data_IF_513920843026
#
_entry.id   IF_513920843026
#
_cell.length_a   1.000
_cell.length_b   1.000
_cell.length_c   1.000
_cell.angle_alpha   90.00
_cell.angle_beta   90.00
_cell.angle_gamma   90.00
#
_symmetry.space_group_name_H-M   'P 1'
#
loop_
_entity.id
_entity.type
_entity.pdbx_description
1 polymer ?
#
# COMPACT_ATOMS: atom_id res chain seq x y z
N UNK A 1 -10.63 -7.76 5.29
CA UNK A 1 -11.88 -7.09 4.95
C UNK A 1 -13.09 -6.40 5.84
N UNK A 2 -13.01 -7.89 6.58
CA UNK A 2 -13.97 -7.53 8.04
C UNK A 2 -13.88 -6.64 8.69
N UNK A 3 -11.89 -6.28 8.85
CA UNK A 3 -11.98 -5.15 10.21
C UNK A 3 -12.59 -3.52 9.61
N UNK A 4 -12.11 -3.41 7.98
CA UNK A 4 -12.76 -2.00 7.05
C UNK A 4 -14.74 -1.68 7.12
N UNK A 5 -15.32 -3.40 7.18
CA UNK A 5 -16.81 -3.88 7.53
C UNK A 5 -16.64 -3.38 8.83
N UNK A 6 -16.26 -3.87 9.62
CA UNK A 6 -16.74 -3.54 11.63
C UNK A 6 -16.70 -1.93 11.71
N UNK A 7 -15.53 -1.62 11.13
CA UNK A 7 -14.78 -0.04 11.08
C UNK A 7 -15.84 1.00 10.52
N UNK A 8 -16.13 0.62 9.07
CA UNK A 8 -18.02 1.15 8.74
C UNK A 8 -18.97 1.05 9.12
N UNK A 9 -18.95 -0.05 9.76
CA UNK A 9 -20.47 -0.29 10.75
C UNK A 9 -20.23 0.70 12.00
N UNK A 10 -19.04 0.64 12.73
CA UNK A 10 -18.80 1.60 13.82
C UNK A 10 -18.76 3.29 14.02
N UNK A 11 -18.66 3.42 12.49
CA UNK A 11 -18.64 5.04 11.79
C UNK A 11 -19.65 5.36 11.52
N UNK A 12 -20.42 4.37 10.96
CA UNK A 12 -21.96 4.35 10.61
C UNK A 12 -21.82 5.44 8.90
N UNK A 13 -20.49 5.27 8.31
CA UNK A 13 -19.69 6.20 7.84
C UNK A 13 -18.82 5.37 6.44
N UNK A 14 -19.36 4.74 4.76
CA UNK A 14 -18.73 4.13 4.04
C UNK A 14 -17.43 5.13 3.54
N UNK A 15 -17.17 6.29 3.94
CA UNK A 15 -16.14 7.39 3.12
C UNK A 15 -15.00 7.04 3.64
N UNK A 16 -14.12 6.57 2.07
CA UNK A 16 -12.80 6.74 2.06
C UNK A 16 -12.07 7.99 2.28
N UNK A 17 -11.38 8.45 2.92
CA UNK A 17 -10.41 9.79 2.28
C UNK A 17 -9.07 9.77 1.64
N UNK A 18 -9.10 10.33 0.39
CA UNK A 18 -7.90 10.22 -0.56
C UNK A 18 -6.90 10.87 0.17
N UNK A 19 -5.50 10.48 0.40
CA UNK A 19 -4.22 11.54 0.49
C UNK A 19 -3.07 11.07 -0.56
N UNK A 20 -3.50 12.20 -1.44
CA UNK A 20 -2.91 12.49 -2.59
C UNK A 20 -2.40 13.83 -2.48
N UNK A 21 -1.20 14.19 -1.93
CA UNK A 21 -0.68 15.41 -1.66
C UNK A 21 0.21 15.63 -3.02
N UNK A 22 0.25 16.57 -3.94
CA UNK A 22 1.14 17.44 -5.11
C UNK A 22 0.92 19.02 -5.06
N UNK A 23 1.65 18.80 -6.10
CA UNK A 23 2.01 20.56 -6.19
C UNK A 23 0.15 20.97 -7.02
N UNK A 24 -0.14 22.23 -6.39
CA UNK A 24 -1.09 22.83 -6.51
C UNK A 24 -2.47 22.22 -5.62
N UNK A 25 -2.70 21.43 -4.72
CA UNK A 25 -2.89 20.70 -3.80
C UNK A 25 -2.54 21.26 -2.15
N UNK A 26 -0.96 21.16 -2.48
CA UNK A 26 -0.38 21.64 -0.84
C UNK A 26 -0.30 23.02 -1.21
N UNK A 27 -1.15 23.60 0.31
CA UNK A 27 -1.23 24.69 0.27
C UNK A 27 0.55 25.60 0.25
N UNK A 28 1.28 26.31 -0.79
CA UNK A 28 2.40 27.08 -0.16
C UNK A 28 3.07 27.58 1.16
N UNK A 29 1.95 27.88 1.78
CA UNK A 29 2.09 28.47 3.17
C UNK A 29 2.55 27.12 4.01
N UNK A 30 2.07 26.17 3.77
CA UNK A 30 2.94 24.72 4.50
C UNK A 30 4.37 25.04 4.51
N UNK A 31 4.28 24.84 2.84
CA UNK A 31 6.03 24.60 2.52
C UNK A 31 6.63 25.87 3.14
N UNK A 32 6.62 26.90 2.60
CA UNK A 32 7.00 28.41 3.09
C UNK A 32 7.50 27.97 4.99
N UNK A 33 6.70 28.02 5.89
CA UNK A 33 6.34 27.77 7.06
C UNK A 33 7.92 26.60 7.89
N UNK A 34 8.18 25.51 6.86
CA UNK A 34 8.92 24.19 6.57
C UNK A 34 10.25 25.13 6.52
N UNK A 35 10.19 25.99 5.38
CA UNK A 35 11.72 26.29 4.52
C UNK A 35 12.66 26.25 5.70
N UNK A 36 12.77 27.51 6.61
CA UNK A 36 13.74 27.57 7.14
C UNK A 36 14.17 26.72 8.43
N UNK A 37 13.51 25.92 8.85
CA UNK A 37 14.01 24.90 9.48
C UNK A 37 14.64 23.53 8.67
N UNK A 38 14.35 23.24 7.74
CA UNK A 38 14.57 22.37 6.63
C UNK A 38 15.93 22.53 6.53
N UNK A 39 16.17 23.60 5.85
CA UNK A 39 17.12 24.32 5.34
C UNK A 39 18.08 24.60 6.58
N UNK A 40 18.32 24.51 7.47
CA UNK A 40 19.17 24.41 8.39
C UNK A 40 19.68 22.75 8.90
N UNK A 41 19.06 21.82 8.70
CA UNK A 41 19.33 20.58 8.88
C UNK A 41 19.87 19.75 7.28
N UNK A 42 19.21 20.34 6.19
CA UNK A 42 19.75 19.21 4.75
C UNK A 42 20.04 19.78 3.94
N UNK A 43 21.63 19.88 3.55
CA UNK A 43 22.51 20.44 2.85
C UNK A 43 22.01 20.03 1.38
N UNK A 44 22.75 20.78 0.39
CA UNK A 44 22.90 20.05 -0.81
C UNK A 44 21.39 19.68 -1.90
N UNK A 45 21.61 18.40 -2.46
CA UNK A 45 20.76 18.02 -3.27
C UNK A 45 19.43 17.58 -2.65
N UNK A 46 19.35 17.00 -1.26
CA UNK A 46 18.36 16.65 -0.24
C UNK A 46 17.52 16.94 0.17
N UNK A 47 17.70 18.82 -0.02
CA UNK A 47 17.11 19.87 0.87
C UNK A 47 15.62 19.93 0.56
N UNK A 48 15.45 19.90 -1.34
CA UNK A 48 14.16 20.57 -1.73
C UNK A 48 13.42 19.27 -1.88
N UNK A 49 13.75 17.78 -1.79
CA UNK A 49 12.95 16.85 -1.85
C UNK A 49 12.87 16.81 -0.21
N UNK A 50 13.53 16.82 0.81
CA UNK A 50 13.24 16.58 2.24
C UNK A 50 12.58 17.67 2.49
N UNK A 51 12.19 18.88 2.16
CA UNK A 51 11.50 19.66 2.38
C UNK A 51 9.64 19.62 1.59
N UNK A 52 10.01 19.18 0.69
CA UNK A 52 8.56 18.72 0.32
C UNK A 52 7.92 17.51 0.69
N UNK A 53 9.03 16.60 0.99
CA UNK A 53 8.35 15.43 2.06
C UNK A 53 7.75 16.04 3.52
N UNK A 54 8.03 16.83 4.15
CA UNK A 54 7.61 17.20 5.28
C UNK A 54 6.51 18.14 4.92
N UNK A 55 6.16 18.69 4.02
CA UNK A 55 4.49 19.55 3.99
C UNK A 55 4.11 18.37 3.46
N UNK A 56 4.45 17.44 2.78
CA UNK A 56 3.40 16.37 2.31
C UNK A 56 2.80 15.51 3.67
N UNK A 57 3.72 15.27 4.16
CA UNK A 57 3.31 14.52 5.59
C UNK A 57 2.22 15.26 6.51
N UNK A 58 2.83 17.00 6.99
CA UNK A 58 2.20 17.59 7.73
C UNK A 58 0.79 18.11 6.78
N UNK A 59 0.59 18.12 6.06
CA UNK A 59 -0.60 18.36 4.73
C UNK A 59 -1.64 16.89 5.51
N UNK A 60 -1.04 15.71 5.32
CA UNK A 60 -1.93 14.96 4.90
C UNK A 60 -2.34 14.90 6.69
N UNK A 61 -1.41 15.02 7.39
CA UNK A 61 -1.32 14.92 9.18
C UNK A 61 -2.79 15.51 9.18
N UNK A 62 -2.54 16.97 8.88
CA UNK A 62 -3.86 17.35 9.13
C UNK A 62 -5.30 17.54 8.71
N UNK A 63 -5.28 16.25 7.46
CA UNK A 63 -6.58 15.79 7.06
C UNK A 63 -6.76 14.91 8.04
N UNK A 64 -5.92 13.75 8.62
CA UNK A 64 -6.29 12.90 9.04
C UNK A 64 -6.94 13.03 10.30
N UNK A 65 -6.29 13.92 11.03
CA UNK A 65 -6.27 14.76 12.14
C UNK A 65 -8.01 15.22 12.15
N UNK A 66 -8.51 15.34 10.87
CA UNK A 66 -9.64 16.79 10.99
C UNK A 66 -10.68 15.32 10.68
N UNK A 67 -10.47 14.32 9.73
CA UNK A 67 -11.22 12.75 9.55
C UNK A 67 -11.30 12.00 10.25
N UNK A 68 -10.19 11.51 11.39
CA UNK A 68 -9.99 10.52 11.94
C UNK A 68 -11.30 10.07 13.10
N UNK A 69 -12.50 10.98 13.31
CA UNK A 69 -13.20 10.20 13.86
C UNK A 69 -14.34 10.35 13.33
N UNK A 70 -14.80 10.41 12.02
CA UNK A 70 -15.44 10.22 11.07
C UNK A 70 -15.89 9.40 9.99
N UNK A 71 -14.00 8.73 9.77
CA UNK A 71 -14.36 8.08 8.75
C UNK A 71 -14.12 6.53 9.19
N UNK A 72 -13.83 6.00 8.09
CA UNK A 72 -13.05 4.23 8.84
C UNK A 72 -12.00 4.29 8.05
N UNK A 73 -11.25 4.86 7.49
CA UNK A 73 -10.32 4.67 6.29
C UNK A 73 -9.77 6.00 5.63
N UNK A 74 -8.49 5.89 5.48
CA UNK A 74 -7.74 6.84 4.31
C UNK A 74 -7.07 6.02 3.63
N UNK A 75 -7.05 6.15 2.42
CA UNK A 75 -6.16 5.42 0.90
C UNK A 75 -5.08 6.61 0.58
N UNK A 76 -3.79 6.33 0.89
CA UNK A 76 -2.82 7.33 0.30
C UNK A 76 -2.59 6.66 -0.83
N UNK A 77 -1.98 7.87 -2.13
CA UNK A 77 -1.38 7.18 -3.05
C UNK A 77 0.04 7.19 -3.22
N UNK A 78 0.67 6.42 -3.20
CA UNK A 78 2.26 6.24 -3.15
C UNK A 78 2.70 6.81 -4.27
N UNK A 79 2.15 6.92 -5.65
CA UNK A 79 2.96 7.80 -6.56
C UNK A 79 3.06 8.66 -6.34
N UNK A 80 2.29 9.51 -5.46
CA UNK A 80 2.77 10.78 -4.75
C UNK A 80 3.75 11.47 -3.79
N UNK A 81 3.99 10.11 -3.81
CA UNK A 81 5.42 10.26 -2.48
C UNK A 81 6.52 9.50 -3.31
N UNK A 82 6.28 8.83 -4.33
CA UNK A 82 7.77 8.18 -5.41
C UNK A 82 7.96 9.09 -5.81
N UNK A 83 7.00 10.66 -6.74
CA UNK A 83 7.98 11.64 -6.94
C UNK A 83 8.87 12.15 -6.32
N UNK A 84 8.95 12.52 -4.94
CA UNK A 84 9.82 12.93 -3.90
C UNK A 84 11.22 11.82 -3.81
N UNK A 85 11.04 11.01 -4.20
CA UNK A 85 12.55 9.91 -3.99
C UNK A 85 12.30 9.23 -2.39
N UNK A 86 13.53 8.41 -2.41
CA UNK A 86 13.69 8.22 -0.80
C UNK A 86 13.11 8.89 -0.10
N UNK A 87 13.39 10.19 0.22
CA UNK A 87 12.44 10.47 1.39
C UNK A 87 10.92 10.62 1.43
N UNK A 88 10.48 10.61 -0.22
CA UNK A 88 8.75 10.45 -0.35
C UNK A 88 8.74 9.05 0.16
N UNK A 89 9.40 7.88 0.09
CA UNK A 89 9.34 6.61 0.80
C UNK A 89 8.54 6.89 2.12
N UNK A 90 9.82 7.76 2.38
CA UNK A 90 9.67 7.54 4.17
C UNK A 90 8.51 7.91 4.86
N UNK A 91 8.21 9.57 4.03
CA UNK A 91 7.41 10.09 4.36
C UNK A 91 5.84 9.12 3.83
N UNK A 92 5.93 8.04 2.73
CA UNK A 92 4.74 8.09 2.88
C UNK A 92 4.16 6.87 3.95
N UNK A 93 5.61 6.01 4.20
CA UNK A 93 5.33 5.05 5.42
C UNK A 93 4.92 5.60 7.03
N UNK A 94 5.55 7.03 7.09
CA UNK A 94 5.17 7.77 8.59
C UNK A 94 3.63 7.96 8.28
N UNK A 95 3.31 8.27 6.93
CA UNK A 95 1.67 8.92 6.75
C UNK A 95 0.61 7.67 6.93
N UNK A 96 1.31 6.36 6.77
CA UNK A 96 0.76 5.04 6.91
C UNK A 96 0.58 4.66 8.51
N UNK A 97 1.55 5.11 8.94
CA UNK A 97 1.93 5.00 10.43
C UNK A 97 1.08 5.72 11.61
N UNK A 98 1.05 6.91 11.35
CA UNK A 98 0.44 7.78 11.65
C UNK A 98 -1.36 7.80 11.71
N UNK A 99 -1.66 7.38 10.32
CA UNK A 99 -3.17 7.07 10.44
C UNK A 99 -3.53 5.75 10.80
N UNK A 100 -2.65 4.94 11.17
CA UNK A 100 -3.20 3.60 11.58
C UNK A 100 -2.89 4.41 13.51
N UNK A 101 -2.07 4.94 13.57
CA UNK A 101 -2.01 5.25 15.21
C UNK A 101 -3.52 6.13 15.13
N UNK A 102 -3.80 6.61 14.57
CA UNK A 102 -5.43 7.35 14.85
C UNK A 102 -6.61 6.68 15.04
N UNK A 103 -6.26 5.15 14.32
CA UNK A 103 -6.85 3.81 14.83
C UNK A 103 -8.58 3.94 13.22
N UNK A 104 -7.49 4.41 12.11
CA UNK A 104 -8.04 4.21 10.66
C UNK A 104 -7.42 3.33 10.06
N UNK A 105 -8.41 2.42 9.19
CA UNK A 105 -7.80 1.69 8.61
C UNK A 105 -7.18 2.39 7.30
N UNK A 106 -5.99 1.84 7.11
CA UNK A 106 -5.12 2.09 5.70
C UNK A 106 -5.11 1.47 4.28
N UNK A 107 -5.54 1.85 3.45
CA UNK A 107 -5.45 1.16 1.45
C UNK A 107 -4.17 2.41 1.06
N UNK A 108 -3.43 1.25 0.70
CA UNK A 108 -2.31 1.48 0.50
C UNK A 108 -2.46 1.56 -1.45
N UNK A 109 -2.94 2.60 -2.03
CA UNK A 109 -3.38 2.81 -3.30
C UNK A 109 -1.39 3.05 -4.12
N UNK A 110 -1.28 1.73 -4.47
CA UNK A 110 -0.17 1.79 -5.10
C UNK A 110 0.19 1.24 -6.82
N UNK A 111 -1.10 0.37 -6.77
CA UNK A 111 -1.77 -0.58 -8.24
C UNK A 111 -0.56 -1.37 -8.55
N UNK A 112 0.13 -2.31 -7.91
CA UNK A 112 1.04 -2.99 -8.25
C UNK A 112 1.00 -3.89 -8.60
N UNK A 113 1.44 -4.55 -9.48
CA UNK A 113 1.02 -6.06 -10.64
C UNK A 113 2.41 -5.96 -11.41
N UNK A 114 3.14 -7.56 -11.33
CA UNK A 114 4.15 -7.71 -12.17
C UNK A 114 4.01 -9.33 -12.35
N UNK A 115 4.87 -10.03 -13.18
CA UNK A 115 5.27 -11.13 -13.07
C UNK A 115 5.08 -12.17 -11.99
N UNK A 116 4.67 -12.96 -11.81
CA UNK A 116 5.19 -13.49 -10.06
C UNK A 116 6.34 -13.39 -9.35
N UNK A 117 7.35 -13.33 -9.66
CA UNK A 117 8.67 -13.37 -8.70
C UNK A 117 8.75 -12.08 -8.51
N UNK A 118 8.22 -11.15 -9.44
CA UNK A 118 8.51 -9.74 -9.40
C UNK A 118 7.47 -9.24 -8.29
N UNK A 119 6.10 -9.98 -8.27
CA UNK A 119 5.18 -9.68 -7.97
C UNK A 119 4.91 -10.15 -6.26
N UNK A 120 5.87 -11.11 -6.02
CA UNK A 120 5.98 -11.47 -4.68
C UNK A 120 6.73 -10.45 -3.97
N UNK A 121 7.64 -9.26 -4.44
CA UNK A 121 8.59 -8.63 -4.15
C UNK A 121 7.99 -7.43 -3.59
N UNK A 122 6.87 -7.18 -4.67
CA UNK A 122 5.80 -6.22 -4.00
C UNK A 122 4.36 -6.70 -3.02
N UNK A 123 4.29 -7.70 -3.21
CA UNK A 123 3.22 -8.69 -2.33
C UNK A 123 4.01 -8.03 -0.79
N UNK A 124 5.39 -7.60 -0.23
CA UNK A 124 5.78 -7.38 0.83
C UNK A 124 5.61 -6.14 1.44
N UNK A 125 4.84 -5.03 1.00
CA UNK A 125 3.75 -4.44 1.20
C UNK A 125 2.48 -4.83 1.92
N UNK A 126 2.09 -6.07 2.15
CA UNK A 126 1.25 -6.56 2.48
C UNK A 126 2.05 -7.75 4.15
N UNK A 127 3.17 -8.40 4.12
CA UNK A 127 3.56 -8.86 4.70
C UNK A 127 4.66 -7.98 5.88
N UNK A 128 4.86 -6.91 5.21
CA UNK A 128 5.75 -5.73 6.19
C UNK A 128 7.15 -6.00 5.70
N UNK A 129 7.96 -7.03 4.88
CA UNK A 129 9.24 -6.23 5.03
C UNK A 129 9.30 -7.92 3.78
N UNK A 130 10.09 -7.67 2.86
CA UNK A 130 10.66 -9.40 2.06
C UNK A 130 11.48 -10.30 2.79
N UNK A 131 10.22 -11.79 2.29
CA UNK A 131 10.88 -12.95 2.95
C UNK A 131 12.57 -12.69 2.98
N UNK A 132 12.77 -13.53 4.19
CA UNK A 132 14.38 -13.62 4.12
C UNK A 132 14.55 -14.74 4.31
N UNK A 133 13.70 -15.63 4.07
CA UNK A 133 14.01 -17.19 4.63
C UNK A 133 15.14 -17.67 4.03
N UNK A 134 15.96 -17.48 2.81
CA UNK A 134 16.68 -17.72 1.76
C UNK A 134 18.06 -17.22 2.83
N UNK A 135 18.02 -16.68 3.63
CA UNK A 135 19.03 -16.26 4.48
C UNK A 135 19.32 -17.49 5.62
N UNK A 136 17.80 -18.06 5.76
CA UNK A 136 17.83 -18.80 7.25
C UNK A 136 18.18 -20.35 6.73
N UNK A 137 18.34 -20.63 5.43
CA UNK A 137 18.67 -21.93 5.12
C UNK A 137 19.61 -22.40 5.47
N UNK A 138 19.21 -23.97 6.20
CA UNK A 138 20.04 -25.00 7.14
C UNK A 138 21.60 -24.52 6.56
N UNK A 139 22.57 -24.74 7.38
CA UNK A 139 23.95 -24.52 7.38
C UNK A 139 24.61 -25.62 6.98
N UNK A 140 23.63 -27.12 7.04
CA UNK A 140 23.94 -28.41 6.57
C UNK A 140 23.74 -28.37 5.21
N UNK A 141 23.01 -27.01 3.97
CA UNK A 141 22.34 -27.09 2.59
C UNK A 141 23.20 -26.41 2.32
N UNK A 142 23.46 -24.68 2.82
CA UNK A 142 23.99 -23.87 2.02
C UNK A 142 26.20 -23.45 2.63
N UNK A 143 25.92 -24.68 3.74
CA UNK A 143 27.48 -24.08 4.28
C UNK A 143 27.77 -22.13 4.88
N UNK A 144 26.91 -21.85 4.85
CA UNK A 144 26.97 -20.20 5.05
C UNK A 144 26.46 -20.27 6.92
N UNK A 145 27.46 -20.03 7.38
CA UNK A 145 27.13 -20.19 9.25
C UNK A 145 26.80 -18.57 9.26
N UNK A 146 25.75 -18.19 9.48
CA UNK A 146 25.60 -16.63 9.80
C UNK A 146 26.30 -16.16 10.95
N UNK A 147 26.33 -14.97 11.12
CA UNK A 147 27.20 -14.80 12.00
C UNK A 147 25.40 -14.63 13.87
N UNK A 148 25.94 -14.82 14.59
CA UNK A 148 24.76 -15.03 15.63
C UNK A 148 23.47 -13.97 15.93
N UNK A 149 24.82 -12.52 15.57
CA UNK A 149 24.05 -11.20 15.78
C UNK A 149 22.72 -10.93 14.58
N UNK A 150 23.71 -11.25 13.57
CA UNK A 150 22.46 -11.49 12.39
C UNK A 150 21.18 -12.77 11.99
N UNK A 151 21.13 -13.48 13.07
CA UNK A 151 20.35 -14.95 13.65
C UNK A 151 19.21 -13.88 14.49
N UNK A 152 19.75 -13.58 15.07
CA UNK A 152 19.28 -12.47 16.70
C UNK A 152 18.65 -11.51 15.85
N UNK A 153 19.23 -10.67 14.78
CA UNK A 153 18.39 -9.98 14.21
C UNK A 153 17.26 -10.35 13.23
N UNK A 154 17.34 -10.99 12.15
CA UNK A 154 16.36 -11.78 11.81
C UNK A 154 14.86 -11.99 12.33
N UNK A 155 15.66 -12.86 14.00
CA UNK A 155 14.41 -13.32 14.39
C UNK A 155 14.10 -12.09 15.03
N UNK A 156 14.08 -11.11 15.51
CA UNK A 156 13.60 -9.99 16.01
C UNK A 156 12.58 -9.14 14.87
N UNK A 157 12.70 -9.11 13.69
CA UNK A 157 12.21 -8.77 11.87
C UNK A 157 11.20 -9.26 11.92
N UNK A 158 11.09 -10.45 12.70
CA UNK A 158 9.85 -11.37 12.37
C UNK A 158 7.85 -10.84 12.17
N UNK A 159 8.25 -9.58 12.42
CA UNK A 159 6.56 -9.31 12.51
C UNK A 159 6.82 -7.55 11.93
N UNK A 160 8.10 -7.52 11.63
CA UNK A 160 8.16 -5.95 11.40
C UNK A 160 7.36 -5.47 9.96
N UNK A 161 6.49 -4.43 10.19
CA UNK A 161 5.45 -3.95 8.70
C UNK A 161 6.15 -2.61 9.17
N UNK A 162 6.65 -2.16 7.83
CA UNK A 162 7.96 -1.30 7.72
C UNK A 162 6.53 -0.06 6.41
N UNK A 163 5.19 -0.71 6.72
CA UNK A 163 4.32 -0.39 4.89
C UNK A 163 3.20 0.21 5.80
N UNK A 164 2.56 -0.52 7.23
CA UNK A 164 1.61 0.03 8.13
C UNK A 164 0.44 0.03 7.54
N UNK A 165 0.10 -0.71 6.07
CA UNK A 165 -1.40 -0.74 5.60
C UNK A 165 -1.86 -2.07 5.74
N UNK A 166 -2.96 -1.76 5.82
CA UNK A 166 -4.16 -3.33 6.05
C UNK A 166 -4.61 -3.71 4.71
N UNK A 167 -4.68 -3.04 3.49
CA UNK A 167 -4.70 -3.60 2.17
C UNK A 167 -4.04 -2.84 1.42
N UNK A 168 -3.95 -3.36 0.50
CA UNK A 168 -3.15 -2.47 -1.35
C UNK A 168 -3.86 -3.15 -2.54
N UNK A 169 -4.19 -1.90 -3.31
CA UNK A 169 -4.48 -1.69 -4.62
C UNK A 169 -3.66 -2.51 -5.70
N UNK A 170 -4.07 -3.60 -6.49
CA UNK A 170 -3.33 -4.47 -7.24
C UNK A 170 -4.00 -4.68 -8.68
N UNK A 171 -2.98 -4.53 -9.41
CA UNK A 171 -3.34 -4.51 -11.02
C UNK A 171 -3.81 -6.04 -11.59
N UNK A 172 -4.79 -6.60 -12.12
CA UNK A 172 -4.53 -7.88 -12.45
C UNK A 172 -3.96 -8.59 -13.71
N UNK A 173 -4.13 -7.53 -14.06
CA UNK A 173 -3.55 -8.17 -16.08
C UNK A 173 -2.81 -8.67 -16.15
N UNK A 174 -1.77 -8.67 -15.56
CA UNK A 174 -0.53 -9.73 -16.24
C UNK A 174 -1.36 -11.39 -15.62
N UNK A 175 -2.57 -11.98 -14.89
CA UNK A 175 -3.13 -12.69 -14.27
C UNK A 175 -2.71 -13.64 -13.17
N UNK A 176 -3.12 -14.42 -13.10
CA UNK A 176 -3.35 -15.56 -11.76
C UNK A 176 -1.77 -15.35 -11.22
N UNK A 177 -0.75 -15.67 -11.99
CA UNK A 177 0.53 -15.52 -11.88
C UNK A 177 1.13 -14.27 -10.89
N UNK A 178 0.69 -13.33 -11.25
CA UNK A 178 0.59 -11.56 -10.73
C UNK A 178 -0.02 -11.50 -9.69
N UNK A 179 -1.31 -12.24 -9.13
CA UNK A 179 -1.72 -12.31 -8.07
C UNK A 179 -1.99 -12.56 -7.27
N UNK A 180 -1.93 -13.92 -7.20
CA UNK A 180 -1.67 -14.98 -5.94
C UNK A 180 -0.89 -14.67 -5.02
N UNK A 181 0.49 -14.14 -5.40
CA UNK A 181 1.68 -13.62 -4.10
C UNK A 181 0.94 -12.79 -3.68
N UNK A 182 -0.12 -11.85 -4.13
CA UNK A 182 -0.93 -10.24 -3.11
C UNK A 182 -2.29 -11.29 -2.16
N UNK A 183 -2.36 -12.40 -2.82
CA UNK A 183 -3.82 -13.03 -2.24
C UNK A 183 -2.98 -14.04 -0.96
N UNK A 184 -1.84 -14.49 -1.37
CA UNK A 184 -1.30 -15.05 -0.31
C UNK A 184 -0.67 -14.87 0.66
N UNK A 185 0.30 -13.65 0.45
CA UNK A 185 0.56 -12.82 2.15
C UNK A 185 -0.61 -11.62 2.49
N UNK A 186 -1.81 -11.87 1.89
CA UNK A 186 -2.89 -10.70 2.27
C UNK A 186 -3.49 -11.76 3.02
N UNK A 187 -3.53 -12.98 2.76
CA UNK A 187 -4.33 -14.35 4.04
C UNK A 187 -3.21 -14.48 4.97
N UNK A 188 -2.15 -14.63 4.61
CA UNK A 188 -0.87 -15.16 5.86
C UNK A 188 -1.10 -13.76 6.84
N UNK A 189 -1.31 -12.39 6.47
CA UNK A 189 -0.81 -11.70 7.29
C UNK A 189 -2.46 -10.99 7.94
N UNK A 190 -3.50 -11.59 7.50
CA UNK A 190 -4.70 -10.91 7.78
C UNK A 190 -5.02 -9.47 7.57
N UNK A 191 -4.68 -9.32 6.15
CA UNK A 191 -4.62 -8.18 5.49
C UNK A 191 -5.58 -8.38 4.09
N UNK A 192 -5.77 -7.27 3.65
CA UNK A 192 -6.69 -7.34 2.41
C UNK A 192 -5.69 -6.72 1.13
N UNK A 193 -7.04 -7.24 -0.31
CA UNK A 193 -6.35 -6.29 -1.18
C UNK A 193 -8.01 -5.81 -1.96
N UNK A 194 -7.54 -4.78 -2.70
CA UNK A 194 -8.43 -4.14 -3.97
C UNK A 194 -7.36 -4.78 -5.58
N UNK A 195 -8.41 -5.29 -5.74
CA UNK A 195 -8.05 -6.06 -7.44
C UNK A 195 -8.94 -5.18 -8.02
N UNK A 196 -8.10 -4.50 -9.42
CA UNK A 196 -8.67 -3.44 -10.23
C UNK A 196 -9.25 -4.16 -11.40
N UNK A 197 -10.77 -3.58 -10.97
CA UNK A 197 -11.54 -3.86 -11.75
C UNK A 197 -12.61 -3.19 -13.27
N UNK A 198 -12.46 -2.10 -12.88
CA UNK A 198 -13.46 -0.70 -13.66
C UNK A 198 -12.71 0.03 -13.08
N UNK A 199 -11.89 0.93 -13.84
CA UNK A 199 -11.59 2.40 -13.73
C UNK A 199 -11.82 3.22 -13.97
N UNK A 200 -12.21 4.65 -13.05
CA UNK A 200 -12.81 5.97 -13.78
C UNK A 200 -12.56 6.63 -15.16
N UNK A 201 -11.22 6.65 -15.93
CA UNK A 201 -10.47 7.37 -16.59
C UNK A 201 -11.54 7.20 -18.41
N UNK A 202 -11.44 8.55 -18.81
CA UNK A 202 -11.78 8.28 -19.72
C UNK A 202 -12.00 7.65 -21.00
N UNK A 203 -10.17 7.01 -21.32
CA UNK A 203 -9.80 5.94 -21.98
C UNK A 203 -10.22 4.05 -21.38
N UNK A 204 -10.43 3.87 -20.19
CA UNK A 204 -10.31 3.00 -19.51
C UNK A 204 -11.47 1.98 -20.49
N UNK A 205 -12.27 2.11 -21.18
CA UNK A 205 -13.01 1.93 -22.26
C UNK A 205 -12.24 1.32 -23.71
N UNK A 206 -11.12 1.44 -23.87
CA UNK A 206 -10.23 1.14 -24.93
C UNK A 206 -9.53 -0.26 -24.48
N UNK A 207 -9.72 -1.06 -22.90
CA UNK A 207 -9.28 -2.01 -22.90
C UNK A 207 -10.59 -2.61 -22.04
N UNK A 208 -10.99 -2.30 -20.76
CA UNK A 208 -12.04 -3.10 -19.99
C UNK A 208 -13.50 -3.23 -20.50
N UNK A 209 -13.70 -2.30 -21.77
CA UNK A 209 -14.99 -2.46 -22.37
C UNK A 209 -15.03 -3.19 -23.74
N UNK A 210 -13.87 -3.81 -24.09
CA UNK A 210 -13.97 -4.83 -25.48
C UNK A 210 -14.50 -6.21 -25.21
N UNK A 211 -15.56 -6.27 -26.11
CA UNK A 211 -16.08 -7.37 -25.97
C UNK A 211 -15.61 -8.71 -26.44
N UNK A 212 -15.44 -9.72 -25.50
CA UNK A 212 -15.13 -11.08 -25.96
C UNK A 212 -15.32 -11.99 -26.50
N UNK A 213 -14.83 -13.30 -27.39
CA UNK A 213 -15.82 -13.89 -28.24
C UNK A 213 -17.32 -14.46 -27.37
N UNK A 214 -16.80 -14.61 -26.22
CA UNK A 214 -18.19 -15.10 -25.74
C UNK A 214 -19.50 -13.65 -25.44
N UNK A 215 -19.30 -12.97 -25.92
CA UNK A 215 -20.12 -11.97 -25.97
C UNK A 215 -20.02 -10.89 -24.45
N UNK A 216 -18.79 -11.37 -23.25
CA UNK A 216 -18.98 -10.49 -22.23
C UNK A 216 -17.55 -9.66 -22.70
N UNK A 217 -18.07 -8.16 -22.14
CA UNK A 217 -17.31 -7.41 -21.29
C UNK A 217 -15.99 -7.77 -20.71
N UNK A 218 -14.38 -7.43 -21.35
CA UNK A 218 -12.85 -7.90 -20.60
C UNK A 218 -12.99 -7.31 -18.95
N UNK A 219 -13.60 -6.44 -18.23
CA UNK A 219 -14.14 -6.21 -16.97
C UNK A 219 -14.70 -7.54 -16.44
N UNK A 220 -16.15 -7.85 -17.02
CA UNK A 220 -16.98 -9.09 -16.62
C UNK A 220 -15.75 -10.13 -16.19
N UNK A 221 -14.97 -10.60 -17.12
CA UNK A 221 -14.34 -11.99 -17.41
C UNK A 221 -13.34 -11.94 -16.54
N UNK A 222 -12.68 -10.15 -16.09
CA UNK A 222 -12.02 -9.96 -14.78
C UNK A 222 -12.53 -9.69 -13.63
N UNK A 223 -13.83 -9.75 -13.53
CA UNK A 223 -14.55 -10.42 -12.41
C UNK A 223 -14.71 -11.73 -11.99
N UNK A 224 -15.00 -12.58 -13.15
CA UNK A 224 -15.14 -13.81 -12.68
C UNK A 224 -13.64 -14.66 -12.41
N UNK A 225 -12.69 -14.13 -12.79
CA UNK A 225 -11.27 -14.34 -12.50
C UNK A 225 -11.04 -13.81 -10.77
N UNK A 226 -11.24 -12.69 -10.31
CA UNK A 226 -10.94 -12.46 -9.08
C UNK A 226 -11.87 -13.10 -8.32
N UNK A 227 -13.32 -13.45 -8.95
CA UNK A 227 -13.96 -14.17 -7.82
C UNK A 227 -13.94 -15.74 -7.41
N UNK A 228 -12.59 -16.12 -8.73
CA UNK A 228 -12.35 -17.48 -8.45
C UNK A 228 -10.74 -17.35 -7.69
N UNK A 229 -10.29 -16.26 -8.07
CA UNK A 229 -8.98 -16.28 -7.09
C UNK A 229 -9.15 -16.48 -5.71
N UNK A 230 -10.32 -15.27 -4.99
CA UNK A 230 -10.51 -14.90 -3.79
C UNK A 230 -11.67 -16.35 -3.31
N UNK A 231 -12.11 -16.90 -4.11
CA UNK A 231 -13.08 -17.72 -3.34
C UNK A 231 -12.48 -18.77 -2.01
N UNK A 232 -11.51 -18.80 -1.84
CA UNK A 232 -10.76 -19.54 -0.94
C UNK A 232 -10.49 -18.53 0.57
N UNK A 233 -10.78 -17.45 0.29
CA UNK A 233 -9.95 -16.25 1.00
C UNK A 233 -11.41 -15.36 1.99
N UNK A 234 -12.48 -16.02 1.77
CA UNK A 234 -13.82 -15.45 2.45
C UNK A 234 -13.86 -15.24 3.38
N UNK A 235 -13.79 -13.99 3.84
CA UNK A 235 -14.06 -13.35 5.79
C UNK A 235 -15.62 -13.90 6.16
N UNK A 236 -15.63 -13.09 7.16
CA UNK A 236 -16.72 -13.43 7.94
C UNK A 236 -17.76 -13.00 7.59
N UNK A 237 -17.91 -11.23 6.95
CA UNK A 237 -18.84 -10.56 6.30
C UNK A 237 -18.86 -10.80 4.77
N UNK A 238 -18.56 -11.71 4.15
CA UNK A 238 -18.13 -12.73 2.87
C UNK A 238 -17.54 -12.08 2.05
N UNK A 239 -16.78 -11.19 2.35
CA UNK A 239 -15.33 -11.09 1.72
C UNK A 239 -14.32 -11.03 1.42
#
# INVERSE_FOLDING_TARGET
>A
MDELIEAIAAKQNPSVVGLDPKPGIVPAEIISSLADEVLQEVEGEDALPTLLATAYFEFNRAIIDAVADFVPAVKPQIAMYEALGPAGIDTYAMTCEYAKSQGLVVIGDAKRGDIGSTAGQYAAHLSGFANLSSYFEDENTTGNVLPQSLKNLLKSSKNLDVWHEDSLTVNPYMGSDGVKPFIDEAVAHDKSIFVLLRTSNPSSKELQELILQDGKPVYEHMADLIENWGASSIGKHGY
#
